data_IF_322597415498
#
_entry.id   IF_322597415498
#
_cell.length_a   1.000
_cell.length_b   1.000
_cell.length_c   1.000
_cell.angle_alpha   90.00
_cell.angle_beta   90.00
_cell.angle_gamma   90.00
#
_symmetry.space_group_name_H-M   'P 1'
#
loop_
_entity.id
_entity.type
_entity.pdbx_description
1 polymer ?
#
# COMPACT_ATOMS: atom_id res chain seq x y z
N UNK A 1 14.78 11.76 -11.41
CA UNK A 1 14.16 10.54 -11.14
C UNK A 1 13.09 10.41 -10.00
N UNK A 2 11.91 10.51 -9.93
CA UNK A 2 11.41 10.64 -8.21
C UNK A 2 10.70 8.99 -8.05
N UNK A 3 12.08 8.19 -6.86
CA UNK A 3 11.74 6.63 -6.95
C UNK A 3 10.30 7.29 -5.77
N UNK A 4 9.10 6.01 -6.16
CA UNK A 4 7.77 5.83 -5.18
C UNK A 4 8.01 4.86 -4.39
N UNK A 5 7.40 4.74 -3.25
CA UNK A 5 7.20 2.63 -3.18
C UNK A 5 5.36 3.07 -2.63
N UNK A 6 4.83 2.44 -3.29
CA UNK A 6 3.76 2.62 -3.61
C UNK A 6 2.43 1.18 -2.55
N UNK A 7 2.05 2.25 -1.65
CA UNK A 7 1.43 1.07 -0.35
C UNK A 7 -0.13 0.64 -1.24
N UNK A 8 -0.58 -0.42 -1.29
CA UNK A 8 -2.09 -0.41 -1.22
C UNK A 8 -2.76 -1.78 -0.71
N UNK A 9 -4.10 -1.96 -0.19
CA UNK A 9 -4.59 -3.30 0.63
C UNK A 9 -4.87 -4.05 -0.71
N UNK A 10 -5.21 -3.11 -1.93
CA UNK A 10 -6.09 -4.13 -3.11
C UNK A 10 -6.79 -4.85 -2.91
N UNK A 11 -7.92 -3.98 -2.51
CA UNK A 11 -8.99 -4.21 -2.31
C UNK A 11 -10.17 -4.19 -3.21
N UNK A 12 -9.75 -3.34 -4.20
CA UNK A 12 -11.38 -3.46 -5.46
C UNK A 12 -10.57 -2.49 -6.74
N UNK A 13 -11.74 -2.09 -7.42
CA UNK A 13 -11.04 -1.90 -8.58
C UNK A 13 -10.73 -0.43 -8.32
N UNK A 14 -10.73 0.63 -7.33
CA UNK A 14 -10.66 1.83 -7.37
C UNK A 14 -8.71 2.01 -6.82
N UNK A 15 -8.09 0.82 -6.50
CA UNK A 15 -6.67 -0.09 -5.93
C UNK A 15 -5.96 0.20 -7.68
N UNK A 16 -6.61 -0.40 -8.34
CA UNK A 16 -6.09 -0.78 -9.91
C UNK A 16 -6.52 0.44 -10.75
N UNK A 17 -7.37 1.51 -10.27
CA UNK A 17 -7.59 2.28 -11.28
C UNK A 17 -6.55 3.60 -11.09
N UNK A 18 -5.90 3.32 -9.61
CA UNK A 18 -4.90 4.56 -9.19
C UNK A 18 -3.58 4.44 -9.82
N UNK A 19 -3.42 3.05 -9.86
CA UNK A 19 -1.95 2.67 -10.16
C UNK A 19 -2.02 3.06 -11.95
N UNK A 20 -3.10 2.12 -12.25
CA UNK A 20 -3.13 2.04 -13.83
C UNK A 20 -2.97 3.87 -14.61
N UNK A 21 -3.21 4.91 -13.45
CA UNK A 21 -3.89 6.38 -13.90
C UNK A 21 -2.35 6.95 -14.01
N UNK A 22 -1.40 6.31 -12.45
CA UNK A 22 -0.03 7.29 -12.64
C UNK A 22 0.76 6.11 -13.58
N UNK A 23 0.59 5.24 -14.27
CA UNK A 23 1.46 4.42 -15.19
C UNK A 23 1.06 4.93 -16.52
N UNK A 24 -0.39 5.27 -16.56
CA UNK A 24 0.05 5.74 -18.01
C UNK A 24 0.55 6.81 -18.10
N UNK A 25 0.46 7.87 -17.05
CA UNK A 25 0.88 9.23 -17.17
C UNK A 25 2.23 8.89 -17.38
N UNK A 26 2.86 8.16 -16.85
CA UNK A 26 4.32 7.87 -17.00
C UNK A 26 4.77 7.71 -18.54
N UNK A 27 4.00 6.77 -18.98
CA UNK A 27 3.83 6.09 -20.46
C UNK A 27 3.52 7.25 -21.48
N UNK A 28 2.74 7.81 -21.35
CA UNK A 28 1.94 8.61 -22.20
C UNK A 28 2.80 9.99 -22.40
N UNK A 29 2.78 10.55 -20.84
CA UNK A 29 3.02 11.96 -20.73
C UNK A 29 4.48 12.16 -20.33
N UNK A 30 5.26 10.71 -20.31
CA UNK A 30 6.74 11.13 -19.26
C UNK A 30 6.70 11.86 -18.00
N UNK A 31 5.90 11.31 -17.31
CA UNK A 31 6.28 11.62 -15.66
C UNK A 31 7.33 10.94 -15.52
N UNK A 32 8.34 11.82 -14.78
CA UNK A 32 9.62 11.36 -14.68
C UNK A 32 9.57 10.66 -13.34
N UNK A 33 8.65 9.54 -13.16
CA UNK A 33 8.89 8.56 -11.47
C UNK A 33 8.79 7.37 -11.78
N UNK A 34 9.70 5.97 -11.06
CA UNK A 34 9.80 4.73 -10.97
C UNK A 34 9.43 4.83 -9.60
N UNK A 35 8.16 3.90 -9.72
CA UNK A 35 7.45 3.21 -8.86
C UNK A 35 8.50 1.79 -8.38
N UNK A 36 9.13 1.73 -7.08
CA UNK A 36 10.28 0.75 -6.76
C UNK A 36 9.78 -0.45 -6.64
N UNK A 37 8.80 -0.34 -5.86
CA UNK A 37 7.90 -1.05 -5.46
C UNK A 37 6.48 -1.30 -5.45
N UNK A 38 5.88 -2.63 -5.09
CA UNK A 38 4.18 -2.35 -4.51
C UNK A 38 4.22 -3.16 -3.16
N UNK A 39 3.72 -2.82 -1.90
CA UNK A 39 3.66 -2.93 -0.66
C UNK A 39 2.30 -2.97 -0.50
N UNK A 40 1.50 -4.92 0.10
CA UNK A 40 0.25 -4.83 -0.14
C UNK A 40 0.48 -5.65 1.64
N UNK A 41 -0.54 -5.05 2.20
CA UNK A 41 -0.64 -5.74 3.61
C UNK A 41 -1.60 -6.82 3.89
N UNK A 42 -1.69 -7.44 2.73
CA UNK A 42 -2.18 -9.39 2.56
C UNK A 42 -1.74 -9.81 1.40
N UNK A 43 -1.86 -11.07 2.02
CA UNK A 43 -1.55 -12.07 1.14
C UNK A 43 -2.29 -12.93 0.75
N UNK A 44 -2.40 -13.45 -0.30
CA UNK A 44 -3.59 -13.87 -1.37
C UNK A 44 -3.55 -15.59 -0.51
N UNK A 45 -2.40 -16.05 -0.10
CA UNK A 45 -2.25 -17.49 -0.30
C UNK A 45 -1.76 -17.95 0.93
N UNK A 46 -2.29 -16.73 2.06
CA UNK A 46 -1.89 -17.20 3.53
C UNK A 46 -3.20 -17.06 4.20
N UNK A 47 -4.11 -16.00 3.23
CA UNK A 47 -5.34 -15.17 3.58
C UNK A 47 -6.35 -15.45 2.91
N UNK A 48 -7.21 -16.28 3.06
CA UNK A 48 -8.78 -16.45 2.68
C UNK A 48 -9.39 -15.32 3.40
N UNK A 49 -9.75 -14.41 2.31
CA UNK A 49 -10.57 -13.24 2.41
C UNK A 49 -11.61 -13.00 1.25
N UNK A 50 -12.87 -11.89 1.55
CA UNK A 50 -13.81 -11.91 0.36
C UNK A 50 -13.12 -11.29 -1.07
N UNK A 51 -12.16 -10.89 -0.79
CA UNK A 51 -11.60 -9.54 -1.55
C UNK A 51 -10.47 -10.22 -2.61
N UNK A 52 -10.29 -11.70 -2.10
CA UNK A 52 -9.47 -12.60 -2.91
C UNK A 52 -8.99 -11.77 -4.88
N UNK A 53 -10.25 -12.33 -4.98
CA UNK A 53 -10.29 -12.13 -6.58
C UNK A 53 -9.95 -10.54 -6.96
N UNK A 54 -10.11 -10.00 -6.34
CA UNK A 54 -9.92 -8.11 -6.55
C UNK A 54 -8.59 -8.38 -6.12
N UNK A 55 -8.05 -8.39 -5.47
CA UNK A 55 -6.67 -8.64 -4.88
C UNK A 55 -5.65 -9.46 -5.72
N UNK A 56 -6.19 -10.27 -5.97
CA UNK A 56 -5.53 -11.03 -7.18
C UNK A 56 -5.18 -10.27 -8.59
N UNK A 57 -6.54 -9.63 -9.11
CA UNK A 57 -6.44 -8.70 -10.18
C UNK A 57 -5.04 -7.97 -9.97
N UNK A 58 -5.00 -7.09 -8.70
CA UNK A 58 -4.15 -6.01 -8.76
C UNK A 58 -2.84 -6.87 -8.51
N UNK A 59 -2.76 -7.92 -7.97
CA UNK A 59 -1.37 -8.71 -7.82
C UNK A 59 -0.70 -8.71 -9.60
N UNK A 60 -1.61 -9.06 -10.48
CA UNK A 60 -1.24 -9.64 -11.42
C UNK A 60 -1.18 -8.28 -12.88
N UNK A 61 -1.83 -7.41 -12.05
CA UNK A 61 -1.45 -6.06 -12.59
C UNK A 61 -0.12 -5.20 -12.24
N UNK A 62 0.70 -5.38 -10.71
CA UNK A 62 1.81 -4.82 -11.13
C UNK A 62 2.83 -5.57 -11.35
N UNK A 63 2.39 -7.26 -11.78
CA UNK A 63 3.21 -8.22 -12.05
C UNK A 63 3.43 -7.55 -13.66
N UNK A 64 2.49 -6.90 -13.99
CA UNK A 64 2.25 -6.86 -15.59
C UNK A 64 2.92 -5.79 -15.94
N UNK A 65 3.01 -4.80 -15.08
CA UNK A 65 4.04 -3.63 -15.13
C UNK A 65 5.44 -3.85 -14.78
N UNK A 66 5.49 -5.38 -14.68
CA UNK A 66 7.48 -5.41 -13.99
C UNK A 66 7.51 -4.78 -12.70
N UNK A 67 6.91 -4.14 -11.99
CA UNK A 67 6.71 -3.56 -10.65
C UNK A 67 7.17 -4.81 -9.61
N UNK A 68 8.21 -4.79 -8.39
CA UNK A 68 8.37 -5.50 -7.89
C UNK A 68 7.22 -5.52 -6.74
N UNK A 69 6.89 -6.74 -6.36
CA UNK A 69 5.33 -6.67 -5.70
C UNK A 69 5.92 -7.74 -3.96
N UNK A 70 5.67 -6.71 -2.89
CA UNK A 70 5.94 -7.08 -1.60
C UNK A 70 4.82 -7.38 -0.85
N UNK A 71 4.43 -8.47 -0.33
CA UNK A 71 2.89 -8.80 0.23
C UNK A 71 3.63 -9.11 1.85
N UNK A 72 2.65 -9.00 2.82
CA UNK A 72 2.73 -9.44 4.33
C UNK A 72 1.78 -9.11 5.02
N UNK A 73 0.90 -10.49 5.19
CA UNK A 73 -0.35 -9.96 5.67
C UNK A 73 -0.37 -9.41 7.19
N UNK A 74 -0.93 -8.39 7.75
CA UNK A 74 -1.43 -7.92 8.62
C UNK A 74 -1.92 -8.93 9.61
N UNK A 75 -3.13 -9.52 8.99
CA UNK A 75 -3.51 -10.64 10.18
C UNK A 75 -2.79 -11.41 10.38
N UNK A 76 -2.16 -12.59 9.87
CA UNK A 76 -1.47 -13.39 10.07
C UNK A 76 0.11 -13.33 11.23
N UNK A 77 0.31 -11.61 10.99
CA UNK A 77 1.60 -11.18 11.62
C UNK A 77 1.24 -10.98 12.93
N UNK A 78 1.86 -11.41 14.37
CA UNK A 78 1.75 -11.56 15.74
C UNK A 78 -0.06 -11.51 16.26
N UNK A 79 -1.06 -12.24 15.89
CA UNK A 79 -2.19 -12.00 15.96
C UNK A 79 -2.24 -11.73 17.71
N UNK A 80 -1.22 -12.24 18.46
CA UNK A 80 -1.50 -12.13 19.52
C UNK A 80 -1.41 -10.75 20.11
N UNK A 81 -0.42 -10.51 19.74
CA UNK A 81 -0.25 -8.84 19.97
C UNK A 81 -0.82 -7.67 19.44
N UNK A 82 -1.17 -8.05 18.61
CA UNK A 82 -2.48 -7.48 17.68
C UNK A 82 -3.94 -6.95 19.15
N UNK A 83 -4.30 -8.40 19.57
CA UNK A 83 -4.90 -8.44 20.59
C UNK A 83 -4.69 -7.51 21.28
N UNK A 84 -3.60 -8.15 22.21
CA UNK A 84 -2.80 -7.29 23.49
C UNK A 84 -2.75 -5.70 23.70
N UNK A 85 -1.78 -5.53 22.55
CA UNK A 85 -1.04 -4.21 22.47
C UNK A 85 -1.17 -3.79 21.04
N UNK A 86 -2.09 -2.99 20.63
CA UNK A 86 -2.11 -2.95 18.94
C UNK A 86 -1.04 -1.40 18.87
N UNK A 87 -0.78 -1.01 19.51
CA UNK A 87 0.53 -0.19 19.37
C UNK A 87 1.65 -0.47 19.21
N UNK A 88 2.22 -1.76 19.81
CA UNK A 88 2.85 -2.66 20.25
C UNK A 88 3.27 -3.13 18.97
N UNK A 89 1.92 -3.82 18.47
CA UNK A 89 2.15 -4.22 16.91
C UNK A 89 2.26 -3.32 15.83
N UNK A 90 1.39 -2.42 15.85
CA UNK A 90 2.18 -1.35 14.63
C UNK A 90 3.24 -1.00 14.65
N UNK A 91 3.96 -0.85 15.35
CA UNK A 91 5.38 -1.23 15.42
C UNK A 91 6.25 -1.80 15.04
N UNK A 92 5.89 -3.28 15.62
CA UNK A 92 6.52 -4.32 15.40
C UNK A 92 6.01 -4.52 13.60
N UNK A 93 5.20 -4.33 13.12
CA UNK A 93 4.80 -4.73 12.00
C UNK A 93 5.60 -3.57 10.75
N UNK A 94 6.04 -2.13 11.20
CA UNK A 94 6.60 -1.19 10.84
C UNK A 94 7.80 -1.38 10.48
N UNK A 95 8.42 -2.42 11.40
CA UNK A 95 9.65 -2.81 11.46
C UNK A 95 9.92 -3.26 10.38
N UNK A 96 8.97 -4.23 10.22
CA UNK A 96 9.41 -5.35 9.19
C UNK A 96 8.60 -5.12 7.84
N UNK A 97 7.61 -3.82 7.66
CA UNK A 97 7.59 -3.12 6.51
C UNK A 97 8.82 -2.55 5.90
N UNK A 98 9.84 -1.82 7.07
CA UNK A 98 10.74 -1.59 6.30
C UNK A 98 12.30 -2.13 6.38
N UNK A 99 11.89 -3.19 6.43
CA UNK A 99 12.77 -4.20 6.74
C UNK A 99 12.98 -4.49 5.10
N UNK A 100 11.87 -4.70 4.46
CA UNK A 100 11.67 -5.40 3.11
C UNK A 100 11.93 -4.13 2.62
N UNK A 101 11.25 -2.78 2.50
CA UNK A 101 11.25 -2.04 1.51
C UNK A 101 12.75 -1.30 1.99
N UNK A 102 13.54 -1.60 2.53
CA UNK A 102 14.93 -0.50 2.89
C UNK A 102 15.68 -0.82 1.37
N UNK A 103 15.41 -1.80 1.45
CA UNK A 103 17.06 -2.12 0.07
C UNK A 103 16.57 -1.71 -1.43
N UNK A 104 14.91 -0.67 -1.55
CA UNK A 104 14.29 0.02 -2.43
C UNK A 104 14.82 1.18 -2.84
N UNK A 105 15.24 2.00 -1.57
CA UNK A 105 15.48 3.65 -1.69
C UNK A 105 14.89 4.71 -1.91
N UNK A 106 13.72 4.42 -1.48
CA UNK A 106 12.68 5.48 -2.25
C UNK A 106 13.27 6.65 -1.57
N UNK A 107 11.88 7.65 -2.50
CA UNK A 107 12.20 9.42 -2.31
C UNK A 107 10.56 9.73 -1.83
N UNK A 108 9.79 8.79 -1.80
CA UNK A 108 8.15 9.14 -1.59
C UNK A 108 7.51 7.80 -1.72
N UNK A 109 6.54 7.90 -0.52
CA UNK A 109 5.59 6.93 -0.32
C UNK A 109 4.31 7.21 -0.45
N UNK A 110 3.55 6.21 -1.03
CA UNK A 110 2.26 6.77 -1.76
C UNK A 110 1.21 6.02 -1.15
N UNK A 111 0.13 6.37 0.02
CA UNK A 111 -0.36 5.72 0.47
C UNK A 111 -2.16 5.64 -0.67
N UNK A 112 -1.99 4.67 -1.32
CA UNK A 112 -3.35 4.62 -2.51
C UNK A 112 -4.07 3.44 -2.24
N UNK A 113 -5.04 3.66 -1.08
CA UNK A 113 -6.05 3.14 -0.95
C UNK A 113 -5.15 1.61 0.17
N UNK A 114 -4.15 2.11 1.18
CA UNK A 114 -3.69 1.24 2.32
C UNK A 114 -4.81 1.83 3.64
N UNK A 115 -5.31 -0.16 3.31
CA UNK A 115 -6.39 0.64 4.83
C UNK A 115 -5.60 0.06 6.43
N UNK A 116 -4.19 0.03 6.31
CA UNK A 116 -3.42 0.04 7.50
C UNK A 116 -3.10 1.46 8.00
N UNK A 117 -3.13 1.56 9.53
CA UNK A 117 -2.75 2.86 9.73
C UNK A 117 -1.15 2.58 10.19
N UNK A 118 -0.23 3.80 9.45
CA UNK A 118 1.38 3.59 9.63
C UNK A 118 1.53 3.92 11.32
N UNK A 119 2.68 3.52 10.96
CA UNK A 119 3.35 3.46 12.40
C UNK A 119 4.31 5.04 12.11
N UNK A 120 4.39 5.69 13.67
CA UNK A 120 5.52 6.66 13.74
C UNK A 120 6.62 6.89 13.14
N UNK A 121 7.43 5.61 13.11
CA UNK A 121 8.87 5.33 12.80
C UNK A 121 8.98 5.51 11.23
N UNK A 122 7.80 5.01 10.47
CA UNK A 122 7.68 4.47 9.39
C UNK A 122 7.52 5.80 8.94
N UNK A 123 6.49 6.66 9.28
CA UNK A 123 6.70 8.30 9.22
C UNK A 123 7.38 9.32 8.99
N UNK A 124 8.41 8.57 9.74
CA UNK A 124 9.77 9.85 10.07
C UNK A 124 10.56 9.44 8.92
N UNK A 125 10.74 8.41 8.79
CA UNK A 125 11.76 7.50 8.10
C UNK A 125 11.32 7.86 6.46
N UNK A 126 10.17 7.50 6.06
CA UNK A 126 9.68 7.76 4.61
C UNK A 126 8.53 9.22 4.89
N UNK A 127 9.22 10.16 4.15
CA UNK A 127 8.11 11.16 3.42
C UNK A 127 6.79 10.15 3.12
N UNK A 128 5.29 10.50 2.96
CA UNK A 128 4.40 9.97 2.79
C UNK A 128 3.25 10.66 2.26
N UNK A 129 2.44 10.54 1.33
CA UNK A 129 1.48 11.22 0.92
C UNK A 129 0.28 10.29 0.56
N UNK A 130 -1.05 10.26 0.87
CA UNK A 130 -2.26 9.87 1.19
C UNK A 130 -3.05 10.34 -0.10
N UNK A 131 -3.06 9.23 -0.95
CA UNK A 131 -4.35 9.79 -1.70
C UNK A 131 -5.81 9.25 -1.48
N UNK A 132 -6.63 10.60 -0.84
CA UNK A 132 -7.47 10.16 -0.24
C UNK A 132 -8.66 10.14 -1.29
N UNK A 133 -9.81 9.41 -1.00
CA UNK A 133 -10.55 9.47 -2.56
C UNK A 133 -11.93 10.81 -2.50
N UNK A 134 -12.08 11.18 -1.21
CA UNK A 134 -12.72 12.50 -1.19
C UNK A 134 -12.09 13.80 -1.16
N UNK A 135 -12.85 14.78 -1.64
CA UNK A 135 -12.48 16.22 -1.25
C UNK A 135 -12.02 16.55 -0.25
N UNK A 136 -10.88 17.79 0.47
CA UNK A 136 -10.24 17.73 1.67
C UNK A 136 -11.44 17.83 2.44
N UNK A 137 -12.50 18.36 2.71
CA UNK A 137 -14.08 18.61 3.25
C UNK A 137 -14.65 17.82 3.43
N UNK A 138 -14.27 16.74 2.72
CA UNK A 138 -15.44 15.56 2.57
C UNK A 138 -15.45 14.30 3.76
N UNK A 139 -16.11 13.34 3.63
CA UNK A 139 -15.90 12.57 4.18
C UNK A 139 -14.52 12.06 4.82
N UNK A 140 -13.96 11.26 6.09
CA UNK A 140 -12.66 11.12 6.42
C UNK A 140 -12.95 9.27 7.13
N UNK A 141 -12.49 8.45 6.61
CA UNK A 141 -12.50 7.67 7.88
C UNK A 141 -12.49 6.38 6.62
N UNK A 142 -13.73 5.46 6.73
CA UNK A 142 -13.86 3.98 5.98
C UNK A 142 -14.19 4.59 4.75
N UNK A 143 -13.92 3.84 3.76
CA UNK A 143 -14.20 4.05 2.28
C UNK A 143 -15.77 3.84 2.30
N UNK A 144 -16.64 3.93 3.30
CA UNK A 144 -18.16 3.85 2.90
C UNK A 144 -18.56 5.37 2.96
N UNK A 145 -17.93 5.96 3.57
CA UNK A 145 -18.10 7.29 3.89
C UNK A 145 -17.23 8.54 2.82
N UNK A 146 -16.47 7.98 1.96
CA UNK A 146 -15.54 9.01 0.96
C UNK A 146 -16.52 8.41 -0.14
N UNK A 147 -16.98 7.54 -0.40
CA UNK A 147 -17.93 7.25 -1.72
C UNK A 147 -19.02 8.01 -1.72
#
# INVERSE_FOLDING_TARGET
MLKLGWFSTGRGPGSRNLLRAVMEEKEKNGLDIEIAFVFCNWDNEEDPNPRKEQRQMFFDMVKGYSIPLITKSWKTFRPDLWENDEKEWRDEYGKELRRLTKPYNIDLGILAGYMLWMDDETCVEYDMLNLHPALPDGPKGTWQEVI
#
